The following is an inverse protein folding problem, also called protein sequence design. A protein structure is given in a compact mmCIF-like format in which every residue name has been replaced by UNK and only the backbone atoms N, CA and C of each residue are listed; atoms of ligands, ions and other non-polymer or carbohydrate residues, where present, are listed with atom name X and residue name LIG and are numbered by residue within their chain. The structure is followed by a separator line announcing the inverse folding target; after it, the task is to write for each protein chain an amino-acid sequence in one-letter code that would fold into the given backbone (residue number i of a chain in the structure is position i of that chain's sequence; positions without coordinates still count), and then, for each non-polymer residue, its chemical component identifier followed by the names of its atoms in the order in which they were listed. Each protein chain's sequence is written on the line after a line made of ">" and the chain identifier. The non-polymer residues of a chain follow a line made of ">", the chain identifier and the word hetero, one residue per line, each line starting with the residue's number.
data_IF_965569851623
#
_entry.id   IF_965569851623
#
_cell.length_a   1.000
_cell.length_b   1.000
_cell.length_c   1.000
_cell.angle_alpha   90.00
_cell.angle_beta   90.00
_cell.angle_gamma   90.00
#
_symmetry.space_group_name_H-M   'P 1'
#
loop_
_entity.id
_entity.type
_entity.pdbx_description
1 polymer ?
#
# COMPACT_ATOMS: atom_id res chain seq x y z
N UNK A 1 -3.49 -13.74 20.15
CA UNK A 1 -2.75 -14.76 19.85
C UNK A 1 -2.46 -15.12 18.99
N UNK A 2 -1.26 -14.60 18.09
CA UNK A 2 -0.68 -14.14 16.65
C UNK A 2 -0.12 -16.21 16.51
N UNK A 3 -0.71 -16.48 15.79
CA UNK A 3 0.05 -17.94 15.11
C UNK A 3 0.68 -17.51 14.06
N UNK A 4 2.12 -17.51 13.89
CA UNK A 4 2.79 -17.27 12.04
C UNK A 4 3.04 -18.83 11.80
N UNK A 5 2.74 -18.85 10.63
CA UNK A 5 3.25 -20.67 10.55
C UNK A 5 3.89 -20.40 8.68
N UNK A 6 4.91 -20.45 9.14
CA UNK A 6 6.08 -20.65 7.85
C UNK A 6 5.94 -22.37 7.02
N UNK A 7 5.09 -21.78 5.79
CA UNK A 7 5.29 -23.19 4.99
C UNK A 7 6.07 -23.28 4.13
N UNK A 8 6.88 -24.31 4.42
CA UNK A 8 7.99 -24.51 3.15
C UNK A 8 7.36 -25.75 2.06
N UNK A 9 7.72 -25.47 1.18
CA UNK A 9 7.02 -26.40 -0.02
C UNK A 9 7.08 -27.95 -0.06
N UNK A 10 5.82 -28.23 -0.28
CA UNK A 10 5.25 -29.88 -0.46
C UNK A 10 4.86 -30.31 1.15
N UNK A 11 3.75 -30.00 1.64
CA UNK A 11 2.77 -30.06 2.66
C UNK A 11 1.25 -29.91 2.33
N UNK A 12 0.86 -30.87 2.03
CA UNK A 12 -0.91 -30.99 2.25
C UNK A 12 -1.95 -30.71 3.55
N UNK A 13 -2.29 -30.34 3.52
CA UNK A 13 -3.04 -29.91 5.25
C UNK A 13 -4.93 -30.31 4.38
N UNK A 14 -4.75 -31.52 5.23
CA UNK A 14 -6.42 -31.75 5.51
C UNK A 14 -7.28 -31.66 6.54
N UNK A 15 -7.94 -30.73 6.54
CA UNK A 15 -8.85 -30.40 7.55
C UNK A 15 -9.79 -30.83 7.84
N UNK A 16 -10.33 -31.97 8.90
CA UNK A 16 -11.49 -32.78 9.50
C UNK A 16 -12.23 -32.17 10.37
N UNK A 17 -13.28 -31.89 10.63
CA UNK A 17 -14.54 -30.85 10.88
C UNK A 17 -14.89 -30.81 12.58
N UNK A 18 -13.92 -32.25 12.99
CA UNK A 18 -14.68 -32.46 14.46
C UNK A 18 -13.70 -32.50 15.41
N UNK A 19 -12.62 -32.34 15.10
CA UNK A 19 -11.47 -32.12 16.20
C UNK A 19 -10.77 -31.50 16.45
N UNK A 20 -9.90 -30.49 17.15
CA UNK A 20 -8.72 -29.06 17.10
C UNK A 20 -7.39 -29.74 17.35
N UNK A 21 -7.51 -31.08 16.64
CA UNK A 21 -5.47 -31.90 16.77
C UNK A 21 -5.16 -31.73 14.77
N UNK A 22 -3.80 -30.92 14.88
CA UNK A 22 -3.13 -30.92 13.49
C UNK A 22 -2.03 -31.99 14.00
N UNK A 23 -2.40 -33.05 13.01
CA UNK A 23 -1.17 -34.12 12.85
C UNK A 23 -0.04 -33.39 11.57
N UNK A 24 1.06 -33.40 11.83
CA UNK A 24 1.82 -33.36 10.76
C UNK A 24 2.74 -34.77 10.30
N UNK A 25 2.81 -34.97 9.69
CA UNK A 25 3.56 -36.24 8.90
C UNK A 25 4.71 -35.72 8.39
N UNK A 26 5.77 -35.99 8.55
CA UNK A 26 7.09 -35.79 7.36
C UNK A 26 7.55 -36.95 7.07
N UNK A 27 7.94 -37.19 6.37
CA UNK A 27 8.42 -37.95 4.93
C UNK A 27 10.18 -38.11 4.91
N UNK A 28 10.93 -38.30 5.68
CA UNK A 28 12.19 -38.14 4.50
C UNK A 28 12.29 -38.71 3.36
N UNK A 29 13.04 -38.25 2.38
CA UNK A 29 13.19 -39.44 1.33
C UNK A 29 14.30 -38.06 0.58
N UNK A 30 15.93 -39.14 0.34
CA UNK A 30 16.62 -37.95 -0.62
C UNK A 30 17.72 -38.87 -0.01
N UNK A 31 18.38 -39.65 -0.30
CA UNK A 31 20.05 -40.14 -0.48
C UNK A 31 20.88 -39.00 -1.16
N UNK A 32 21.70 -38.78 -0.18
CA UNK A 32 23.11 -38.05 -0.29
C UNK A 32 23.78 -38.74 -1.20
N UNK A 33 24.36 -38.82 -2.85
CA UNK A 33 25.10 -38.78 -3.54
C UNK A 33 26.02 -38.05 -3.06
N UNK A 34 27.31 -38.35 -2.83
CA UNK A 34 28.42 -37.91 -2.73
C UNK A 34 29.49 -37.66 -4.42
N UNK A 35 29.50 -36.66 -4.63
CA UNK A 35 29.88 -36.27 -6.11
C UNK A 35 31.20 -35.16 -5.34
N UNK A 36 32.10 -35.79 -5.86
CA UNK A 36 33.67 -35.55 -6.17
C UNK A 36 34.22 -34.42 -6.94
N UNK A 37 34.77 -33.44 -6.04
CA UNK A 37 35.19 -32.05 -6.59
C UNK A 37 36.04 -32.66 -7.41
N UNK A 38 36.22 -32.05 -9.04
CA UNK A 38 37.31 -31.79 -9.66
C UNK A 38 37.91 -30.34 -9.74
N UNK A 39 38.92 -29.56 -9.15
CA UNK A 39 39.47 -28.62 -9.39
C UNK A 39 39.82 -28.32 -10.49
N UNK A 40 39.28 -27.67 -11.50
CA UNK A 40 39.64 -27.02 -12.79
C UNK A 40 40.43 -25.68 -12.67
N UNK A 41 41.66 -25.73 -13.15
CA UNK A 41 42.30 -24.21 -12.68
C UNK A 41 41.93 -22.94 -13.78
N UNK A 42 40.99 -21.90 -12.52
CA UNK A 42 41.76 -20.85 -13.05
C UNK A 42 41.47 -20.05 -14.71
N UNK A 43 39.64 -19.86 -14.00
CA UNK A 43 39.47 -18.43 -14.57
C UNK A 43 38.72 -17.32 -13.41
N UNK A 44 39.63 -16.50 -14.52
CA UNK A 44 40.14 -15.38 -13.35
C UNK A 44 38.76 -14.58 -13.63
N UNK A 45 38.03 -14.42 -12.38
CA UNK A 45 36.32 -13.66 -12.42
C UNK A 45 37.04 -12.00 -12.25
N UNK A 46 36.79 -11.10 -13.15
CA UNK A 46 36.72 -10.07 -12.71
C UNK A 46 35.84 -9.66 -12.05
N UNK A 47 36.80 -9.51 -10.31
CA UNK A 47 36.58 -8.92 -9.36
C UNK A 47 35.67 -7.41 -9.68
N UNK A 48 34.80 -7.32 -9.97
CA UNK A 48 34.13 -6.13 -10.01
C UNK A 48 34.13 -5.66 -8.59
N UNK A 49 35.05 -3.99 -8.41
CA UNK A 49 34.85 -4.09 -6.92
C UNK A 49 33.72 -2.86 -7.02
N UNK A 50 33.01 -3.49 -5.80
CA UNK A 50 31.70 -3.07 -5.52
C UNK A 50 31.42 -1.32 -5.39
N UNK A 51 32.97 -0.53 -5.47
CA UNK A 51 33.22 1.21 -5.28
C UNK A 51 32.49 1.19 -6.58
N UNK A 52 32.43 1.20 -8.07
CA UNK A 52 31.69 2.09 -9.27
C UNK A 52 30.12 1.68 -8.74
N UNK A 53 30.39 2.56 -8.52
CA UNK A 53 28.39 3.20 -8.63
C UNK A 53 28.03 3.07 -9.71
N UNK A 54 27.57 2.38 -10.71
CA UNK A 54 27.15 2.45 -12.30
C UNK A 54 26.08 3.34 -12.30
N UNK A 55 26.19 4.24 -13.26
CA UNK A 55 25.02 5.49 -14.05
C UNK A 55 24.18 5.62 -12.99
N UNK A 56 23.58 6.31 -12.06
CA UNK A 56 21.89 6.40 -12.17
C UNK A 56 21.11 6.48 -12.53
N UNK A 57 20.33 4.94 -12.40
CA UNK A 57 18.90 4.85 -13.58
C UNK A 57 18.05 6.10 -13.00
N UNK A 58 17.46 6.46 -14.39
CA UNK A 58 16.53 7.56 -14.21
C UNK A 58 15.13 6.50 -13.87
N UNK A 59 14.06 6.84 -13.16
CA UNK A 59 12.87 6.27 -13.12
C UNK A 59 12.06 7.02 -13.69
N UNK A 60 10.46 7.13 -12.48
CA UNK A 60 9.07 7.70 -13.55
C UNK A 60 8.88 9.33 -12.92
N UNK A 61 10.00 9.36 -11.67
CA UNK A 61 9.94 10.37 -10.55
C UNK A 61 11.30 11.17 -10.50
N UNK A 62 11.86 10.58 -10.85
CA UNK A 62 14.12 11.05 -10.45
C UNK A 62 14.10 9.77 -10.54
N UNK A 63 15.68 9.99 -10.04
CA UNK A 63 16.36 9.14 -9.95
C UNK A 63 15.86 7.55 -8.92
N UNK A 64 16.03 6.38 -9.97
CA UNK A 64 15.33 5.21 -8.77
C UNK A 64 16.19 5.27 -7.83
N UNK A 65 15.61 4.63 -6.58
CA UNK A 65 15.47 4.57 -5.06
C UNK A 65 15.44 5.85 -4.11
N UNK A 66 14.80 6.24 -5.03
CA UNK A 66 14.04 8.06 -4.27
C UNK A 66 13.40 7.31 -3.48
N UNK A 67 12.75 6.63 -3.22
CA UNK A 67 11.64 6.42 -1.99
C UNK A 67 12.66 6.08 -0.91
N UNK A 68 13.70 5.17 -1.08
CA UNK A 68 14.51 4.81 0.11
C UNK A 68 15.34 6.49 0.69
N UNK A 69 15.84 6.90 -0.53
CA UNK A 69 16.85 8.61 -0.50
C UNK A 69 16.09 9.05 0.08
N UNK A 70 14.46 9.43 -0.15
CA UNK A 70 14.03 10.49 0.85
C UNK A 70 13.16 10.27 1.90
N UNK A 71 13.21 8.77 2.52
CA UNK A 71 13.17 8.27 3.62
C UNK A 71 11.48 8.25 3.90
N UNK A 72 10.78 7.83 2.16
CA UNK A 72 9.11 7.30 1.94
C UNK A 72 8.97 6.05 2.89
N UNK A 73 10.14 5.02 2.17
CA UNK A 73 9.67 3.76 2.49
C UNK A 73 9.22 3.97 4.09
N UNK A 74 10.42 4.27 4.90
CA UNK A 74 10.44 4.52 6.07
C UNK A 74 9.21 5.06 7.29
N UNK A 75 8.81 6.34 6.31
CA UNK A 75 7.51 6.73 6.84
C UNK A 75 6.30 5.63 6.43
N UNK A 76 6.47 4.96 5.13
CA UNK A 76 5.07 4.36 5.36
C UNK A 76 5.39 2.49 6.00
N UNK A 77 6.36 2.17 6.29
CA UNK A 77 6.47 1.04 6.78
C UNK A 77 5.68 0.70 8.07
N UNK A 78 5.40 1.51 9.26
CA UNK A 78 4.63 1.46 9.89
C UNK A 78 2.86 1.07 9.67
N UNK A 79 2.74 1.18 8.37
CA UNK A 79 1.26 1.45 7.78
C UNK A 79 1.20 0.61 7.10
N UNK A 80 1.97 0.09 6.40
CA UNK A 80 2.43 -1.43 5.37
C UNK A 80 0.99 -2.66 6.35
N UNK A 81 0.26 -3.33 5.15
CA UNK A 81 -1.02 -4.10 5.61
C UNK A 81 -0.63 -5.18 4.61
N UNK A 82 0.00 -5.17 3.49
CA UNK A 82 0.09 -6.46 2.81
C UNK A 82 1.67 -6.45 1.23
N UNK A 83 2.60 -7.19 1.55
CA UNK A 83 3.47 -7.40 0.14
C UNK A 83 4.88 -6.82 0.63
N UNK A 84 4.64 -6.41 2.02
CA UNK A 84 7.00 -5.41 1.69
C UNK A 84 7.51 -6.75 1.78
N UNK A 85 7.31 -8.16 1.97
CA UNK A 85 8.01 -8.66 2.24
C UNK A 85 8.66 -10.05 1.41
N UNK A 86 7.72 -9.69 0.17
CA UNK A 86 7.97 -10.39 -0.81
C UNK A 86 8.20 -9.87 -2.56
N UNK A 87 8.68 -8.43 -2.64
CA UNK A 87 8.92 -7.56 -3.61
C UNK A 87 9.11 -6.51 -3.41
N UNK A 88 8.71 -5.87 -4.63
CA UNK A 88 8.47 -4.41 -4.88
C UNK A 88 7.31 -3.39 -5.26
N UNK A 89 6.36 -4.34 -4.54
CA UNK A 89 5.07 -3.76 -4.27
C UNK A 89 4.44 -4.28 -2.81
N UNK A 90 3.90 -3.20 -2.37
CA UNK A 90 3.35 -3.34 -0.96
C UNK A 90 1.76 -2.58 -0.85
N UNK A 91 1.09 -2.48 -0.12
CA UNK A 91 -0.01 -1.77 -0.08
C UNK A 91 -0.15 -1.61 1.47
N UNK A 92 -0.23 0.02 1.45
CA UNK A 92 -0.50 0.58 2.97
C UNK A 92 -1.92 0.98 3.23
N UNK A 93 -2.00 0.88 4.49
CA UNK A 93 -3.44 1.43 4.64
C UNK A 93 -3.80 2.43 5.98
N UNK A 94 -4.86 3.37 6.54
CA UNK A 94 -4.99 4.21 7.65
C UNK A 94 -3.33 4.97 7.90
N UNK A 95 -3.38 5.39 6.83
CA UNK A 95 -2.03 7.06 6.68
C UNK A 95 -2.99 8.25 7.25
N UNK A 96 -2.66 8.93 7.79
CA UNK A 96 -3.44 9.65 8.96
C UNK A 96 -2.95 11.16 8.63
N UNK A 97 -3.38 11.96 9.02
CA UNK A 97 -3.10 13.18 8.62
C UNK A 97 -2.02 14.20 8.96
N UNK A 98 -0.94 13.35 10.08
CA UNK A 98 0.48 14.23 10.49
C UNK A 98 1.65 13.13 9.61
N UNK A 99 1.21 11.96 9.28
CA UNK A 99 1.42 11.31 8.26
C UNK A 99 1.48 11.65 6.85
N UNK A 100 0.59 12.48 6.56
CA UNK A 100 0.37 12.62 4.96
C UNK A 100 0.94 14.29 4.91
N UNK A 101 1.03 14.99 6.11
CA UNK A 101 1.69 16.22 6.20
C UNK A 101 3.27 15.77 5.77
N UNK A 102 3.83 14.79 6.49
CA UNK A 102 5.35 14.02 6.58
C UNK A 102 5.59 13.11 5.14
N UNK A 103 4.72 12.88 4.47
CA UNK A 103 5.24 12.12 2.90
C UNK A 103 5.15 13.21 2.08
N UNK A 104 3.79 14.32 2.54
CA UNK A 104 3.92 15.47 1.57
C UNK A 104 5.23 15.82 0.89
N UNK A 105 6.24 16.48 2.09
CA UNK A 105 7.13 16.82 1.82
C UNK A 105 8.26 16.28 1.65
N UNK A 106 7.90 14.59 1.88
CA UNK A 106 9.30 13.68 1.23
C UNK A 106 8.77 13.57 -0.04
N UNK A 107 7.50 13.30 -0.99
CA UNK A 107 7.61 13.33 -2.46
C UNK A 107 7.86 14.16 -3.31
N UNK A 108 8.57 13.52 -4.70
CA UNK A 108 9.17 14.70 -5.62
C UNK A 108 7.82 15.64 -6.07
N UNK A 109 7.95 17.05 -6.92
CA UNK A 109 6.99 16.99 -7.04
C UNK A 109 5.79 16.75 -7.93
N UNK A 110 6.66 15.88 -8.98
CA UNK A 110 5.99 15.21 -10.04
C UNK A 110 4.84 14.34 -9.34
N UNK A 111 5.39 13.46 -8.52
CA UNK A 111 4.76 12.30 -7.91
C UNK A 111 3.60 12.79 -6.91
N UNK A 112 3.51 14.39 -6.81
CA UNK A 112 2.57 14.85 -6.07
C UNK A 112 1.30 15.02 -6.86
N UNK A 113 1.96 15.64 -7.89
CA UNK A 113 0.72 15.57 -8.79
C UNK A 113 0.48 14.98 -9.75
N UNK A 114 0.62 13.82 -9.69
CA UNK A 114 0.11 12.32 -10.35
C UNK A 114 -1.07 11.81 -9.83
N UNK A 115 -1.42 11.23 -10.96
CA UNK A 115 -2.93 11.07 -10.43
C UNK A 115 -2.88 8.82 -10.93
N UNK A 116 -3.24 8.34 -9.73
CA UNK A 116 -3.55 6.88 -10.46
C UNK A 116 -4.73 6.24 -10.76
N UNK A 117 -4.58 5.85 -12.18
CA UNK A 117 -6.57 5.67 -12.44
C UNK A 117 -6.86 6.75 -12.73
N UNK A 118 -8.10 7.16 -12.41
CA UNK A 118 -8.65 8.34 -12.27
C UNK A 118 -8.90 8.81 -10.82
N UNK A 119 -8.13 8.44 -10.02
CA UNK A 119 -8.14 9.38 -8.45
C UNK A 119 -7.82 10.52 -8.64
N UNK A 120 -8.03 11.24 -7.55
CA UNK A 120 -7.59 12.96 -7.38
C UNK A 120 -5.89 12.85 -7.08
N UNK A 121 -5.43 13.45 -7.68
CA UNK A 121 -4.06 13.93 -7.22
C UNK A 121 -4.26 13.60 -5.88
N UNK A 122 -2.43 12.83 -5.84
CA UNK A 122 -1.90 12.72 -4.34
C UNK A 122 -2.11 13.88 -3.48
N UNK A 123 -1.43 15.06 -4.12
CA UNK A 123 -1.40 16.07 -3.45
C UNK A 123 -2.77 17.01 -2.78
N UNK A 124 -4.31 16.72 -3.66
CA UNK A 124 -5.59 16.81 -3.33
C UNK A 124 -5.61 15.97 -2.15
N UNK A 125 -5.46 14.77 -1.92
CA UNK A 125 -6.08 13.50 -1.21
C UNK A 125 -4.99 14.05 0.34
N UNK A 126 -3.66 14.31 0.02
CA UNK A 126 -2.99 14.69 1.02
C UNK A 126 -3.42 15.96 2.09
N UNK A 127 -3.79 16.67 1.42
CA UNK A 127 -4.29 18.32 1.62
C UNK A 127 -5.62 17.76 2.20
N UNK A 128 -6.32 16.95 1.55
CA UNK A 128 -7.78 17.03 2.88
C UNK A 128 -7.51 15.97 3.87
N UNK A 129 -6.48 15.08 3.95
CA UNK A 129 -6.03 14.59 4.91
C UNK A 129 -5.98 15.17 6.43
N UNK A 130 -4.50 16.06 5.70
CA UNK A 130 -4.14 17.08 6.60
C UNK A 130 -5.54 18.46 7.55
N UNK A 131 -6.29 18.52 6.75
CA UNK A 131 -7.19 18.92 6.88
C UNK A 131 -8.03 18.54 7.87
N UNK A 132 -8.74 17.20 7.66
CA UNK A 132 -10.13 16.70 8.03
C UNK A 132 -9.31 15.84 8.96
N UNK A 133 -9.47 16.28 10.22
CA UNK A 133 -9.38 15.46 11.76
C UNK A 133 -10.23 13.91 11.26
N UNK A 134 -9.21 12.78 11.75
CA UNK A 134 -9.69 11.29 11.42
C UNK A 134 -9.80 10.72 10.11
N UNK A 135 -9.38 11.79 9.07
CA UNK A 135 -9.48 11.02 7.80
C UNK A 135 -8.17 9.88 7.52
N UNK A 136 -8.27 9.12 6.62
CA UNK A 136 -7.37 7.99 6.53
C UNK A 136 -7.41 7.87 4.62
N UNK A 137 -5.72 7.37 4.36
CA UNK A 137 -5.79 7.59 3.25
C UNK A 137 -4.90 5.85 2.87
N UNK A 138 -5.56 4.87 1.94
CA UNK A 138 -5.02 4.06 1.37
C UNK A 138 -4.18 3.86 -0.10
N UNK A 139 -3.50 3.38 0.03
CA UNK A 139 -2.81 2.73 -1.10
C UNK A 139 -1.80 2.17 -1.65
N UNK A 140 -0.49 2.23 -2.58
CA UNK A 140 -0.01 1.33 -2.86
C UNK A 140 2.03 1.75 -2.83
N UNK A 141 2.99 1.22 -2.77
CA UNK A 141 4.02 1.64 -3.32
C UNK A 141 4.97 0.56 -3.91
N UNK A 142 5.48 1.23 -5.37
CA UNK A 142 5.83 0.25 -6.06
C UNK A 142 7.75 0.55 -6.04
N UNK A 143 8.23 -0.09 -5.86
CA UNK A 143 9.98 0.13 -5.38
C UNK A 143 10.61 -0.10 -6.62
N UNK A 144 12.13 0.40 -6.30
CA UNK A 144 13.02 -0.14 -6.77
C UNK A 144 13.42 -1.79 -6.70
N UNK A 145 13.67 -2.10 -8.20
CA UNK A 145 14.10 -1.87 -9.23
C UNK A 145 13.46 -1.68 -10.36
N UNK A 146 11.88 -1.62 -10.00
CA UNK A 146 11.35 -0.69 -11.24
C UNK A 146 11.29 0.56 -11.13
N UNK A 147 12.03 0.93 -12.75
CA UNK A 147 11.51 2.12 -13.12
C UNK A 147 10.26 3.19 -12.96
N UNK A 148 9.16 2.73 -12.77
CA UNK A 148 7.93 2.75 -12.29
C UNK A 148 7.50 3.17 -11.13
N UNK A 149 9.06 3.78 -10.20
CA UNK A 149 9.06 3.71 -8.23
C UNK A 149 7.97 4.66 -8.26
N UNK A 150 6.87 4.77 -7.43
CA UNK A 150 6.18 5.43 -6.91
C UNK A 150 5.09 4.94 -5.85
N UNK A 151 4.69 6.32 -5.13
CA UNK A 151 3.59 5.68 -4.02
C UNK A 151 2.41 6.24 -4.72
N UNK A 152 1.21 5.40 -4.44
CA UNK A 152 -0.06 5.72 -5.12
C UNK A 152 -1.03 5.84 -4.02
N UNK A 153 -1.95 7.00 -3.99
CA UNK A 153 -3.33 6.87 -3.31
C UNK A 153 -4.34 6.83 -3.78
N UNK A 154 -4.79 5.54 -3.86
CA UNK A 154 -6.24 5.49 -4.73
C UNK A 154 -7.69 5.11 -3.86
N UNK A 155 -7.65 5.08 -2.21
CA UNK A 155 -8.25 5.12 -1.19
C UNK A 155 -8.23 6.23 -0.32
N UNK A 156 -9.93 6.75 -0.21
CA UNK A 156 -10.14 7.62 1.08
C UNK A 156 -11.02 7.14 1.89
N UNK A 157 -10.85 7.31 3.43
CA UNK A 157 -11.97 6.83 4.71
C UNK A 157 -11.73 8.36 4.63
N UNK A 158 -13.09 8.56 4.59
CA UNK A 158 -13.64 10.00 5.62
C UNK A 158 -14.70 9.70 6.33
N UNK A 159 -14.49 9.84 7.82
CA UNK A 159 -15.44 9.51 9.07
C UNK A 159 -16.54 10.59 9.00
N UNK A 160 -17.76 10.08 9.31
CA UNK A 160 -19.21 11.06 9.00
C UNK A 160 -19.10 11.80 10.13
N UNK A 161 -18.41 12.15 11.04
CA UNK A 161 -18.62 13.68 11.84
C UNK A 161 -17.92 14.66 10.75
N UNK A 162 -16.93 14.38 9.75
CA UNK A 162 -16.07 15.41 8.74
C UNK A 162 -17.56 16.00 8.29
N UNK A 163 -18.25 14.77 7.43
CA UNK A 163 -19.46 14.70 6.37
C UNK A 163 -20.29 15.91 7.66
N UNK A 164 -20.93 15.24 8.53
CA UNK A 164 -21.52 16.28 9.64
C UNK A 164 -21.17 17.71 9.33
N UNK A 165 -20.07 17.64 10.22
CA UNK A 165 -19.19 19.10 10.16
C UNK A 165 -19.43 20.12 8.87
N UNK A 166 -19.44 19.50 8.00
CA UNK A 166 -19.53 19.94 6.33
C UNK A 166 -20.94 20.19 6.00
N UNK A 167 -21.98 19.47 5.93
CA UNK A 167 -23.51 19.37 5.43
C UNK A 167 -24.18 19.74 6.59
N UNK A 168 -23.93 19.44 7.76
CA UNK A 168 -25.18 20.14 9.50
C UNK A 168 -25.65 18.45 8.98
N UNK A 169 -25.30 17.34 8.45
CA UNK A 169 -26.45 16.23 8.48
C UNK A 169 -25.25 15.16 8.18
N UNK A 170 -25.48 13.66 8.67
CA UNK A 170 -25.33 12.58 7.78
C UNK A 170 -25.47 12.49 6.82
N UNK A 171 -24.83 11.74 5.87
CA UNK A 171 -25.38 10.99 4.28
C UNK A 171 -26.45 9.87 4.56
N UNK A 172 -27.71 10.00 3.94
CA UNK A 172 -27.68 9.09 4.04
C UNK A 172 -27.49 7.39 3.27
N UNK A 173 -28.06 6.82 4.27
CA UNK A 173 -27.34 5.19 4.39
C UNK A 173 -28.29 4.46 3.30
N UNK A 174 -27.99 4.70 1.95
CA UNK A 174 -28.54 4.39 1.08
C UNK A 174 -27.56 3.31 0.57
N UNK A 175 -28.18 2.21 0.13
CA UNK A 175 -27.50 0.79 0.23
C UNK A 175 -26.87 0.85 -0.87
N UNK A 176 -26.72 1.89 -1.91
CA UNK A 176 -25.91 1.96 -2.92
C UNK A 176 -25.95 3.54 -3.42
N UNK A 177 -24.63 3.92 -2.90
CA UNK A 177 -24.29 5.29 -3.48
C UNK A 177 -24.52 6.12 -4.88
N UNK A 178 -24.94 6.94 -4.51
CA UNK A 178 -25.45 7.88 -5.60
C UNK A 178 -24.40 8.94 -5.78
N UNK A 179 -24.15 9.04 -7.26
CA UNK A 179 -23.62 10.37 -7.69
C UNK A 179 -23.76 11.83 -6.79
N UNK A 180 -24.55 12.08 -6.24
CA UNK A 180 -25.04 13.54 -5.42
C UNK A 180 -24.19 13.32 -4.14
N UNK A 181 -23.95 11.69 -3.50
CA UNK A 181 -22.76 11.55 -2.46
C UNK A 181 -21.79 11.88 -2.53
N UNK A 182 -21.48 11.09 -4.39
CA UNK A 182 -20.31 11.51 -4.51
C UNK A 182 -19.84 13.16 -4.77
N UNK A 183 -20.43 13.80 -4.95
CA UNK A 183 -20.60 15.81 -5.11
C UNK A 183 -20.72 16.00 -3.82
N UNK A 184 -21.27 15.37 -2.67
CA UNK A 184 -20.80 16.11 -1.50
C UNK A 184 -19.57 15.51 -0.66
N UNK A 185 -19.07 14.25 -0.76
CA UNK A 185 -17.85 13.46 -0.66
C UNK A 185 -16.46 14.71 -1.19
N UNK A 186 -17.11 14.79 -2.78
CA UNK A 186 -15.86 15.75 -3.57
C UNK A 186 -15.44 16.89 -2.76
N UNK A 187 -16.84 17.76 -2.42
CA UNK A 187 -17.08 18.96 -1.25
C UNK A 187 -15.79 19.23 -0.21
N UNK A 188 -16.29 17.68 0.77
CA UNK A 188 -15.73 17.57 1.68
C UNK A 188 -14.21 17.56 1.76
N UNK A 189 -14.18 16.97 0.78
CA UNK A 189 -12.51 16.73 0.25
C UNK A 189 -11.95 18.13 -0.69
N UNK A 190 -12.81 19.22 -0.37
CA UNK A 190 -12.13 20.13 -1.02
C UNK A 190 -11.84 19.78 -2.30
N UNK A 191 -11.88 18.66 -3.11
CA UNK A 191 -11.54 18.43 -4.64
C UNK A 191 -11.84 19.45 -5.97
N UNK A 192 -11.53 19.69 -6.76
CA UNK A 192 -11.73 20.67 -7.71
C UNK A 192 -13.08 20.14 -8.92
N UNK A 193 -13.78 20.85 -9.16
CA UNK A 193 -14.56 20.20 -10.51
C UNK A 193 -14.09 19.63 -11.60
N UNK A 194 -13.20 19.23 -11.52
CA UNK A 194 -12.28 17.96 -12.62
C UNK A 194 -12.20 16.84 -12.01
N UNK A 195 -12.63 16.72 -11.16
CA UNK A 195 -12.05 15.20 -9.79
C UNK A 195 -13.42 14.31 -10.48
N UNK A 196 -12.63 12.87 -11.01
CA UNK A 196 -13.24 11.92 -11.57
C UNK A 196 -14.32 11.19 -10.31
N UNK A 197 -15.22 10.61 -10.21
CA UNK A 197 -16.05 10.05 -9.28
C UNK A 197 -15.23 8.44 -8.80
N UNK A 198 -15.18 8.09 -7.68
CA UNK A 198 -14.59 7.06 -7.35
C UNK A 198 -15.27 5.69 -8.53
N UNK A 199 -14.76 4.35 -8.57
CA UNK A 199 -15.38 3.36 -8.86
C UNK A 199 -15.96 2.43 -8.02
N UNK A 200 -15.55 2.94 -6.75
CA UNK A 200 -16.51 2.21 -5.73
C UNK A 200 -16.68 3.23 -4.72
N UNK A 201 -18.08 3.61 -4.17
CA UNK A 201 -18.21 4.10 -2.89
C UNK A 201 -19.12 2.97 -1.78
N UNK A 202 -18.04 3.17 -0.68
CA UNK A 202 -19.33 2.63 0.73
C UNK A 202 -19.43 3.18 1.68
N UNK A 203 -20.44 2.68 2.23
CA UNK A 203 -20.58 2.87 4.03
C UNK A 203 -19.89 1.93 4.97
N UNK A 204 -18.80 2.25 5.82
CA UNK A 204 -18.39 1.33 6.69
C UNK A 204 -18.49 1.40 7.79
N UNK A 205 -17.95 0.56 9.14
CA UNK A 205 -18.50 0.73 10.30
C UNK A 205 -17.25 0.01 10.53
N UNK A 206 -15.87 0.90 10.97
CA UNK A 206 -14.45 0.01 11.02
C UNK A 206 -14.07 -0.53 12.49
N UNK A 207 -15.11 -0.03 13.51
CA UNK A 207 -14.31 -0.22 14.90
C UNK A 207 -15.70 -0.62 15.65
N UNK A 208 -15.54 -1.55 16.72
CA UNK A 208 -16.31 -1.56 17.76
C UNK A 208 -17.06 -0.35 18.63
N UNK A 209 -16.71 0.67 18.38
CA UNK A 209 -17.49 1.79 18.78
C UNK A 209 -18.57 2.60 17.22
N UNK A 210 -18.59 1.44 16.80
CA UNK A 210 -19.89 1.70 15.51
C UNK A 210 -19.75 3.43 14.60
N UNK A 211 -18.23 3.85 14.70
CA UNK A 211 -17.82 4.63 14.19
C UNK A 211 -17.64 4.53 12.55
N UNK A 212 -18.91 5.38 12.00
CA UNK A 212 -19.23 5.38 10.49
C UNK A 212 -17.92 5.98 9.37
N UNK A 213 -18.22 5.79 8.37
CA UNK A 213 -17.07 5.85 7.46
C UNK A 213 -17.42 5.89 6.01
N UNK A 214 -17.06 6.96 5.17
CA UNK A 214 -17.19 6.63 3.81
C UNK A 214 -15.78 6.18 3.07
N UNK A 215 -15.92 5.31 2.72
CA UNK A 215 -14.81 5.01 1.96
C UNK A 215 -15.44 5.21 0.33
N UNK A 216 -14.16 5.61 -0.58
CA UNK A 216 -14.09 5.74 -1.63
C UNK A 216 -12.91 5.36 -2.40
N UNK A 217 -13.28 4.57 -3.59
CA UNK A 217 -11.54 4.05 -4.12
C UNK A 217 -11.97 4.20 -5.94
N UNK A 218 -10.66 4.05 -6.30
CA UNK A 218 -10.08 4.13 -7.62
C UNK A 218 -9.36 3.36 -8.01
N UNK A 219 -9.91 2.93 -9.28
CA UNK A 219 -8.73 0.99 -9.93
C UNK A 219 -8.36 2.28 -11.22
#
# INVERSE_FOLDING_TARGET
>A
MRVSLTLTATSQVHIDDEDTSVTLHATPTGEATTASAQTEPGVNSPYEDPTEEGPVREGMYGPMHWLDDRHVTALLAPYICEGWDTGDYARFADLSGEEARRLRTLLPPLARDDRQNNAPRISDLLRAAIRIDGLTLEGYVIRAPRWDERVSVDTVCVPESAIIAHTGRPIDDASCPAYEHWLTLAQVLGLGADAVPPDEMRFLVRDASSTRWWWAWWD
#
